data_IF_185923157338
#
_entry.id   IF_185923157338
#
_cell.length_a   1.000
_cell.length_b   1.000
_cell.length_c   1.000
_cell.angle_alpha   90.00
_cell.angle_beta   90.00
_cell.angle_gamma   90.00
#
_symmetry.space_group_name_H-M   'P 1'
#
loop_
_entity.id
_entity.type
_entity.pdbx_description
1 polymer ?
#
# COMPACT_ATOMS: atom_id res chain seq x y z
N UNK A 1 11.31 9.03 -4.37
CA UNK A 1 10.65 8.87 -4.29
C UNK A 1 10.17 9.11 -2.53
N UNK A 2 9.26 10.13 -2.21
CA UNK A 2 9.07 10.13 -1.17
C UNK A 2 8.61 9.00 -0.76
N UNK A 3 9.59 8.38 0.64
CA UNK A 3 9.17 8.04 1.82
C UNK A 3 8.03 8.19 2.66
N UNK A 4 7.27 7.53 2.62
CA UNK A 4 6.20 7.55 3.90
C UNK A 4 6.43 7.15 5.29
N UNK A 5 6.52 7.85 5.98
CA UNK A 5 6.53 7.59 7.48
C UNK A 5 5.60 6.16 7.78
N UNK A 6 5.46 5.76 8.44
CA UNK A 6 4.12 4.87 9.06
C UNK A 6 2.77 5.56 9.03
N UNK A 7 3.21 6.99 10.13
CA UNK A 7 2.06 8.10 10.68
C UNK A 7 1.19 8.37 9.12
N UNK A 8 2.28 8.97 8.27
CA UNK A 8 1.80 9.41 6.91
C UNK A 8 0.95 8.58 5.81
N UNK A 9 1.35 6.89 6.17
CA UNK A 9 0.97 5.71 5.44
C UNK A 9 0.01 5.73 6.37
N UNK A 10 -0.80 5.69 7.89
CA UNK A 10 -1.95 5.53 8.52
C UNK A 10 -2.87 6.61 8.02
N UNK A 11 -2.42 7.71 8.01
CA UNK A 11 -3.59 9.24 7.84
C UNK A 11 -3.84 8.89 6.58
N UNK A 12 -2.87 8.75 5.32
CA UNK A 12 -2.97 8.59 4.18
C UNK A 12 -4.53 7.40 3.97
N UNK A 13 -4.22 6.45 4.41
CA UNK A 13 -5.10 5.20 4.60
C UNK A 13 -6.42 5.57 5.62
N UNK A 14 -6.26 5.95 6.48
CA UNK A 14 -7.86 6.60 7.25
C UNK A 14 -8.64 7.84 6.10
N UNK A 15 -7.67 8.68 5.70
CA UNK A 15 -8.70 10.12 4.82
C UNK A 15 -9.38 9.40 3.86
N UNK A 16 -8.25 8.57 2.65
CA UNK A 16 -8.70 8.07 1.38
C UNK A 16 -9.17 7.27 1.69
N UNK A 17 -9.36 6.21 2.54
CA UNK A 17 -9.60 4.74 2.37
C UNK A 17 -8.49 3.64 2.53
N UNK A 18 -8.39 2.87 3.04
CA UNK A 18 -7.55 1.70 2.65
C UNK A 18 -7.28 1.49 1.43
N UNK A 19 -8.37 1.14 0.78
CA UNK A 19 -8.14 0.83 -0.96
C UNK A 19 -7.47 1.83 -1.76
N UNK A 20 -8.26 3.33 -1.70
CA UNK A 20 -7.68 4.30 -2.50
C UNK A 20 -6.14 4.41 -2.38
N UNK A 21 -5.54 4.98 -0.73
CA UNK A 21 -4.73 4.85 0.07
C UNK A 21 -3.56 3.66 -1.14
N UNK A 22 -4.01 2.37 -0.89
CA UNK A 22 -3.10 1.51 -1.24
C UNK A 22 -2.88 1.63 -3.14
N UNK A 23 -3.87 1.70 -3.42
CA UNK A 23 -3.69 2.48 -5.35
C UNK A 23 -2.92 3.48 -5.63
N UNK A 24 -2.87 4.60 -5.10
CA UNK A 24 -2.31 5.46 -4.79
C UNK A 24 -0.71 5.17 -4.22
N UNK A 25 -0.34 4.81 -3.53
CA UNK A 25 0.96 4.89 -2.70
C UNK A 25 1.83 3.80 -3.57
N UNK A 26 0.85 2.54 -4.09
CA UNK A 26 1.74 1.62 -4.62
C UNK A 26 1.72 1.67 -6.90
N UNK A 27 0.61 2.74 -6.66
CA UNK A 27 0.75 2.56 -8.48
C UNK A 27 2.12 2.96 -9.20
N UNK A 28 3.04 3.79 -8.26
CA UNK A 28 4.19 4.11 -8.78
C UNK A 28 5.60 3.14 -8.17
N UNK A 29 5.27 2.03 -7.30
CA UNK A 29 6.00 1.01 -7.35
C UNK A 29 5.53 -0.20 -7.65
N UNK A 30 4.43 -0.71 -8.26
CA UNK A 30 4.11 -2.14 -8.36
C UNK A 30 3.14 -1.59 -9.98
N UNK A 31 3.90 -2.69 -10.91
CA UNK A 31 2.99 -2.77 -11.98
C UNK A 31 2.01 -3.13 -11.59
N UNK A 32 0.83 -2.28 -12.84
CA UNK A 32 -0.64 -2.91 -12.46
C UNK A 32 -1.56 -4.20 -12.17
N UNK A 33 -0.37 -5.25 -13.00
CA UNK A 33 -1.02 -6.89 -12.82
C UNK A 33 -0.95 -7.06 -11.33
N UNK A 34 0.82 -6.73 -10.76
CA UNK A 34 1.14 -6.91 -8.97
C UNK A 34 -0.18 -6.59 -8.29
N UNK A 35 -0.38 -4.88 -8.56
CA UNK A 35 -1.15 -4.43 -7.81
C UNK A 35 -2.76 -4.83 -7.85
N UNK A 36 -3.03 -5.38 -8.57
CA UNK A 36 -4.64 -5.75 -8.85
C UNK A 36 -4.64 -7.21 -7.65
N UNK A 37 -3.49 -7.85 -7.68
CA UNK A 37 -3.18 -9.50 -7.33
C UNK A 37 -3.36 -9.00 -5.45
N UNK A 38 -2.03 -8.00 -5.54
CA UNK A 38 -2.15 -7.02 -3.79
C UNK A 38 -3.64 -6.83 -3.51
N UNK A 39 -4.08 -5.86 -4.30
CA UNK A 39 -5.54 -5.41 -3.81
C UNK A 39 -6.64 -6.39 -3.44
N UNK A 40 -6.75 -7.89 -4.49
CA UNK A 40 -7.26 -8.78 -4.03
C UNK A 40 -7.25 -9.70 -3.09
N UNK A 41 -5.69 -9.65 -2.48
CA UNK A 41 -5.61 -9.97 -1.10
C UNK A 41 -6.14 -8.89 0.37
N UNK A 42 -5.60 -7.68 -0.24
CA UNK A 42 -6.21 -6.67 1.22
C UNK A 42 -7.64 -6.75 1.07
N UNK A 43 -8.99 -7.02 0.25
CA UNK A 43 -10.13 -6.72 0.21
C UNK A 43 -10.49 -8.43 0.76
N UNK A 44 -9.74 -9.53 0.41
CA UNK A 44 -10.38 -10.79 0.53
C UNK A 44 -10.20 -11.16 2.54
N UNK A 45 -8.53 -10.80 2.44
CA UNK A 45 -8.29 -10.80 4.38
C UNK A 45 -7.87 -9.44 4.54
N UNK A 46 -8.22 -9.32 5.86
CA UNK A 46 -8.60 -7.87 6.57
C UNK A 46 -7.37 -7.78 7.15
N UNK A 47 -6.48 -7.20 5.71
CA UNK A 47 -4.96 -6.89 6.12
C UNK A 47 -4.70 -5.76 7.25
N UNK A 48 -3.92 -6.09 8.33
CA UNK A 48 -3.81 -4.67 8.63
C UNK A 48 -2.65 -3.94 8.17
N UNK A 49 -3.02 -2.50 8.52
CA UNK A 49 -2.19 -1.50 7.92
C UNK A 49 -0.65 -1.73 7.98
N UNK A 50 -0.17 -2.48 9.13
CA UNK A 50 1.57 -2.71 9.19
C UNK A 50 1.66 -3.93 8.43
N UNK A 51 1.16 -4.73 8.05
CA UNK A 51 1.68 -5.98 7.18
C UNK A 51 1.16 -5.14 5.27
N UNK A 52 0.33 -4.17 5.27
CA UNK A 52 0.66 -3.14 4.07
C UNK A 52 1.49 -2.61 4.14
N UNK A 53 2.10 -1.69 4.82
CA UNK A 53 2.78 -1.09 5.12
C UNK A 53 4.37 -1.61 4.95
N UNK A 54 4.80 -2.85 5.94
CA UNK A 54 5.71 -3.30 5.33
C UNK A 54 6.07 -4.09 4.18
N UNK A 55 4.71 -3.82 3.42
CA UNK A 55 5.01 -4.33 1.47
C UNK A 55 5.53 -3.11 1.12
N UNK A 56 4.78 -1.69 1.93
CA UNK A 56 5.26 -0.77 0.88
C UNK A 56 6.60 -0.96 1.25
N UNK A 57 7.22 -0.80 2.01
CA UNK A 57 8.93 -0.26 2.25
C UNK A 57 9.88 -1.57 1.46
N UNK A 58 9.10 -2.67 1.63
CA UNK A 58 9.91 -4.01 0.77
C UNK A 58 9.71 -3.04 -0.75
N UNK A 59 8.37 -3.21 -1.34
CA UNK A 59 8.90 -2.66 -2.58
C UNK A 59 9.51 -1.48 -2.58
N UNK A 60 9.22 -0.18 -2.12
CA UNK A 60 10.31 0.80 -1.79
C UNK A 60 11.78 0.38 -1.81
N UNK A 61 12.28 -0.67 -1.12
CA UNK A 61 14.22 -1.15 -1.05
C UNK A 61 14.06 -1.96 -2.18
N UNK A 62 13.32 -2.66 -2.95
CA UNK A 62 13.47 -3.10 -4.33
C UNK A 62 13.36 -2.67 -6.02
N UNK A 63 13.15 -1.30 -5.22
CA UNK A 63 12.95 -0.86 -6.76
C UNK A 63 14.39 -0.14 -7.54
#
# INVERSE_FOLDING_TARGET
>A
MRLYSFNDFKYICYVEGKKNAVEKIFSGLLETKKLKAFYRKVEKKHLDINTIYNEYLFQCKNK
#
